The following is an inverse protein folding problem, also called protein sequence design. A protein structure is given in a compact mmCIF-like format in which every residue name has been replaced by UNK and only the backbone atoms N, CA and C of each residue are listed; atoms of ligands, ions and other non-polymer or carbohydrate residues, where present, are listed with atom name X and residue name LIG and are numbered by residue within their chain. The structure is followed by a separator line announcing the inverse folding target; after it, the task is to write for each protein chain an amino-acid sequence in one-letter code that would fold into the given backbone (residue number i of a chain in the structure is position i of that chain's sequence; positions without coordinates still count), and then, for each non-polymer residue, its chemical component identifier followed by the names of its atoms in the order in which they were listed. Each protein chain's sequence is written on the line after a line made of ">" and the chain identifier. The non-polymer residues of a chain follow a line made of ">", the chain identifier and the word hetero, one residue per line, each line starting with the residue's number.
data_IF_165113355753
#
_entry.id   IF_165113355753
#
_cell.length_a   1.000
_cell.length_b   1.000
_cell.length_c   1.000
_cell.angle_alpha   90.00
_cell.angle_beta   90.00
_cell.angle_gamma   90.00
#
_symmetry.space_group_name_H-M   'P 1'
#
loop_
_entity.id
_entity.type
_entity.pdbx_description
1 polymer ?
#
# COMPACT_ATOMS: atom_id res chain seq x y z
N UNK A 1 -37.16 23.64 12.53
CA UNK A 1 -35.89 22.68 11.52
C UNK A 1 -36.03 22.27 10.78
N UNK A 2 -35.63 22.33 9.22
CA UNK A 2 -36.48 22.18 8.18
C UNK A 2 -35.75 20.83 7.93
N UNK A 3 -36.75 19.82 7.44
CA UNK A 3 -36.13 18.16 7.38
C UNK A 3 -36.04 18.32 6.11
N UNK A 4 -34.47 18.60 5.81
CA UNK A 4 -33.92 17.12 4.82
C UNK A 4 -34.29 16.10 4.55
N UNK A 5 -34.70 15.70 3.72
CA UNK A 5 -34.53 14.01 3.21
C UNK A 5 -33.35 13.77 3.25
N UNK A 6 -33.05 12.85 3.55
CA UNK A 6 -31.68 12.44 3.54
C UNK A 6 -31.48 11.63 2.34
N UNK A 7 -30.51 11.88 1.90
CA UNK A 7 -30.13 11.48 0.70
C UNK A 7 -29.68 9.66 1.16
N UNK A 8 -30.44 8.86 0.07
CA UNK A 8 -30.16 7.17 -0.04
C UNK A 8 -29.43 7.11 -1.16
N UNK A 9 -28.69 5.70 -0.75
CA UNK A 9 -27.92 5.23 -2.11
C UNK A 9 -28.95 4.68 -2.93
N UNK A 10 -28.30 4.89 -4.87
CA UNK A 10 -29.74 4.68 -5.55
C UNK A 10 -29.46 3.33 -6.28
N UNK A 11 -28.58 2.40 -5.71
CA UNK A 11 -28.78 0.92 -5.85
C UNK A 11 -27.63 0.14 -4.31
N UNK A 12 -27.80 -0.90 -3.61
CA UNK A 12 -27.13 -1.97 -2.57
C UNK A 12 -25.60 -1.88 -3.11
N UNK A 13 -25.30 -1.90 -4.56
CA UNK A 13 -24.52 -2.56 -5.14
C UNK A 13 -23.71 -1.08 -5.37
N UNK A 14 -23.92 0.09 -5.38
CA UNK A 14 -23.16 1.44 -4.86
C UNK A 14 -22.52 1.28 -3.91
N UNK A 15 -23.39 1.07 -2.65
CA UNK A 15 -23.06 1.50 -1.72
C UNK A 15 -22.08 0.00 -0.90
N UNK A 16 -21.95 -1.36 -1.22
CA UNK A 16 -20.78 -1.98 -1.29
C UNK A 16 -19.89 -2.16 -1.97
N UNK A 17 -20.16 -1.41 -3.55
CA UNK A 17 -18.53 -0.96 -3.66
C UNK A 17 -17.98 0.16 -3.48
N UNK A 18 -18.66 1.12 -3.01
CA UNK A 18 -17.76 1.69 -1.96
C UNK A 18 -17.26 1.68 -0.37
N UNK A 19 -17.71 0.55 -0.11
CA UNK A 19 -17.43 0.12 1.11
C UNK A 19 -15.96 -0.54 0.73
N UNK A 20 -15.81 -1.87 -0.31
CA UNK A 20 -14.96 -2.51 -0.94
C UNK A 20 -13.99 -1.13 -1.52
N UNK A 21 -14.03 -0.07 -2.05
CA UNK A 21 -13.25 0.71 -2.51
C UNK A 21 -12.24 1.35 -1.15
N UNK A 22 -12.90 1.61 -0.15
CA UNK A 22 -12.48 1.72 0.95
C UNK A 22 -11.91 1.07 2.41
N UNK A 23 -12.00 -0.37 1.60
CA UNK A 23 -11.29 -1.75 2.40
C UNK A 23 -10.00 -1.60 1.79
N UNK A 24 -10.18 -1.85 0.35
CA UNK A 24 -9.00 -2.38 -0.34
C UNK A 24 -8.34 -1.37 -0.39
N UNK A 25 -6.94 -1.01 -0.17
CA UNK A 25 -5.97 -0.05 -0.20
C UNK A 25 -5.14 -0.67 -0.70
N UNK A 26 -3.85 0.58 -0.98
CA UNK A 26 -2.47 0.05 -1.73
C UNK A 26 -1.84 -0.53 -0.81
N UNK A 27 -2.45 -0.20 0.19
CA UNK A 27 -1.45 -0.56 1.58
C UNK A 27 -1.65 -2.32 1.67
N UNK A 28 -2.49 -2.98 1.37
CA UNK A 28 -2.82 -3.98 1.33
C UNK A 28 -2.01 -4.76 0.09
N UNK A 29 -1.22 -4.64 -0.94
CA UNK A 29 -0.92 -4.91 -1.75
C UNK A 29 0.86 -5.30 -1.37
N UNK A 30 1.44 -4.14 -0.71
CA UNK A 30 2.83 -4.84 -0.21
C UNK A 30 3.01 -5.26 1.02
N UNK A 31 1.99 -4.36 2.11
CA UNK A 31 2.12 -5.27 3.84
C UNK A 31 1.58 -6.23 3.80
N UNK A 32 0.53 -6.95 3.20
CA UNK A 32 0.39 -8.05 3.11
C UNK A 32 1.16 -9.39 2.84
N UNK A 33 1.84 -9.35 1.77
CA UNK A 33 2.82 -10.10 1.33
C UNK A 33 4.02 -10.15 1.76
N UNK A 34 4.60 -8.57 2.54
CA UNK A 34 5.85 -8.62 3.17
C UNK A 34 5.45 -9.41 4.71
N UNK A 35 4.49 -9.11 5.18
CA UNK A 35 4.38 -9.59 6.86
C UNK A 35 3.84 -11.56 6.40
N UNK A 36 3.32 -11.88 5.43
CA UNK A 36 3.32 -13.34 5.23
C UNK A 36 4.75 -13.70 5.26
N UNK A 37 5.66 -13.05 3.80
CA UNK A 37 7.20 -13.24 3.91
C UNK A 37 7.96 -13.63 5.65
N UNK A 38 7.63 -12.89 6.21
CA UNK A 38 8.70 -12.66 7.66
C UNK A 38 8.13 -13.54 8.99
N UNK A 39 6.47 -13.42 8.53
CA UNK A 39 5.98 -14.73 9.79
C UNK A 39 5.72 -15.83 9.55
N UNK A 40 6.65 -16.95 8.31
CA UNK A 40 6.28 -18.14 7.98
C UNK A 40 4.98 -18.69 6.96
N UNK A 41 5.44 -17.56 6.02
CA UNK A 41 4.39 -17.69 5.16
C UNK A 41 2.94 -17.65 5.19
N UNK A 42 2.39 -18.92 4.86
CA UNK A 42 0.87 -19.39 4.95
C UNK A 42 0.59 -19.57 5.88
N UNK A 43 1.31 -20.20 6.91
CA UNK A 43 1.38 -20.40 8.63
C UNK A 43 0.39 -19.09 9.19
N UNK A 44 0.90 -17.71 8.81
CA UNK A 44 0.32 -16.47 9.74
C UNK A 44 -0.71 -16.25 8.81
N UNK A 45 -1.65 -16.77 7.65
CA UNK A 45 -2.88 -16.67 7.02
C UNK A 45 -3.88 -17.56 8.70
N UNK A 46 -3.60 -18.65 9.51
CA UNK A 46 -4.54 -18.80 10.45
C UNK A 46 -4.79 -17.81 11.57
N UNK A 47 -3.63 -17.37 12.23
CA UNK A 47 -4.00 -16.03 13.49
C UNK A 47 -4.24 -14.34 12.73
N UNK A 48 -4.06 -14.52 11.19
CA UNK A 48 -5.18 -13.79 9.95
C UNK A 48 -6.55 -13.15 10.33
N UNK A 49 -6.93 -14.64 9.74
CA UNK A 49 -8.39 -15.28 9.81
C UNK A 49 -8.87 -15.22 11.29
N UNK A 50 -8.50 -15.61 12.08
CA UNK A 50 -8.93 -15.37 13.20
C UNK A 50 -9.33 -14.33 14.44
N UNK A 51 -8.17 -13.37 13.74
CA UNK A 51 -8.69 -12.03 13.96
C UNK A 51 -9.28 -11.10 13.73
N UNK A 52 -9.42 -11.70 11.90
CA UNK A 52 -10.56 -10.79 11.02
C UNK A 52 -11.83 -11.18 11.45
N UNK A 53 -12.26 -12.59 11.90
CA UNK A 53 -13.60 -12.98 12.25
C UNK A 53 -13.99 -12.30 13.20
N UNK A 54 -12.91 -12.77 14.15
CA UNK A 54 -13.62 -12.39 15.84
C UNK A 54 -13.45 -10.61 15.95
N UNK A 55 -12.47 -9.88 15.85
CA UNK A 55 -12.54 -8.53 15.61
C UNK A 55 -12.32 -8.15 14.46
N UNK A 56 -11.98 -8.14 13.72
CA UNK A 56 -12.24 -7.37 12.00
C UNK A 56 -14.12 -6.86 11.89
N UNK A 57 -14.35 -8.51 11.47
CA UNK A 57 -15.66 -8.58 10.86
C UNK A 57 -16.96 -7.86 12.03
N UNK A 58 -16.90 -7.76 13.32
CA UNK A 58 -17.37 -7.09 14.26
C UNK A 58 -17.42 -5.81 14.24
N UNK A 59 -16.17 -5.23 14.12
CA UNK A 59 -15.75 -4.17 14.20
C UNK A 59 -16.80 -3.57 13.03
N UNK A 60 -16.34 -3.41 11.50
CA UNK A 60 -17.11 -2.87 10.95
C UNK A 60 -18.27 -3.18 11.08
N UNK A 61 -19.21 -4.36 10.98
CA UNK A 61 -20.60 -4.50 11.32
C UNK A 61 -21.00 -3.54 12.40
N UNK A 62 -20.42 -3.23 13.34
CA UNK A 62 -20.43 -2.13 14.31
C UNK A 62 -20.56 -0.51 13.71
N UNK A 63 -19.51 -0.39 13.04
CA UNK A 63 -19.57 0.77 12.70
C UNK A 63 -20.53 1.43 11.09
N UNK A 64 -21.21 0.24 10.49
CA UNK A 64 -22.06 0.38 9.53
C UNK A 64 -23.08 0.17 10.22
N UNK A 65 -24.02 -0.41 11.67
CA UNK A 65 -25.00 -0.59 11.79
C UNK A 65 -25.09 0.64 12.54
N UNK A 66 -24.15 1.36 13.20
CA UNK A 66 -24.02 2.61 14.23
C UNK A 66 -24.33 4.12 13.15
N UNK A 67 -23.64 3.64 11.86
CA UNK A 67 -23.79 4.75 10.91
C UNK A 67 -25.29 4.84 9.88
N UNK A 68 -26.00 3.46 9.97
CA UNK A 68 -27.16 2.96 9.68
C UNK A 68 -28.13 3.57 10.59
N UNK A 69 -28.34 3.39 11.63
CA UNK A 69 -28.89 3.64 12.60
C UNK A 69 -28.62 4.88 12.61
N UNK A 70 -27.99 5.57 13.28
CA UNK A 70 -28.02 7.38 13.64
C UNK A 70 -28.02 8.36 12.75
N UNK A 71 -27.69 7.54 10.97
CA UNK A 71 -28.55 8.24 10.00
C UNK A 71 -27.33 9.62 10.11
N UNK A 72 -26.72 10.09 10.64
CA UNK A 72 -25.66 11.65 10.84
C UNK A 72 -24.60 11.29 11.15
N UNK A 73 -23.83 12.52 10.26
CA UNK A 73 -22.41 12.10 11.10
C UNK A 73 -21.66 12.42 12.29
N UNK A 74 -20.21 12.18 11.87
CA UNK A 74 -19.59 11.23 12.98
C UNK A 74 -19.74 11.98 14.44
N UNK A 75 -19.80 13.13 14.24
CA UNK A 75 -20.19 13.69 15.40
C UNK A 75 -21.26 14.00 16.07
N UNK A 76 -22.52 13.74 15.26
CA UNK A 76 -23.56 13.64 15.73
C UNK A 76 -24.44 12.32 16.08
N UNK A 77 -23.48 11.58 16.17
CA UNK A 77 -24.15 9.72 16.18
C UNK A 77 -23.38 9.93 18.17
N UNK A 78 -22.69 10.50 17.90
CA UNK A 78 -22.25 10.61 19.65
C UNK A 78 -23.18 11.63 20.68
N UNK A 79 -23.91 12.34 20.07
CA UNK A 79 -25.06 13.03 20.74
C UNK A 79 -25.50 12.03 21.90
N UNK A 80 -25.70 10.48 21.33
CA UNK A 80 -26.36 9.51 22.36
C UNK A 80 -25.56 10.14 23.67
N UNK A 81 -24.61 9.89 24.05
CA UNK A 81 -23.49 10.52 25.17
C UNK A 81 -22.76 10.95 25.23
N UNK A 82 -22.73 12.42 25.62
CA UNK A 82 -21.93 13.18 25.61
C UNK A 82 -20.49 13.07 25.77
N UNK A 83 -20.29 12.00 26.64
CA UNK A 83 -18.68 11.54 27.52
C UNK A 83 -18.13 11.20 25.74
N UNK A 84 -18.76 10.26 24.98
CA UNK A 84 -18.59 9.97 23.85
C UNK A 84 -18.05 10.92 22.29
N UNK A 85 -18.60 12.07 22.71
CA UNK A 85 -18.48 13.30 21.75
C UNK A 85 -17.36 13.59 21.13
N UNK A 86 -16.07 13.66 22.07
CA UNK A 86 -14.76 13.60 22.24
C UNK A 86 -13.97 12.80 20.30
N UNK A 87 -14.64 11.63 20.73
CA UNK A 87 -14.47 10.35 19.75
C UNK A 87 -14.85 10.33 18.23
N UNK A 88 -16.21 11.37 18.23
CA UNK A 88 -16.19 12.08 16.73
C UNK A 88 -15.50 13.21 16.20
N UNK A 89 -14.99 14.07 17.17
CA UNK A 89 -13.64 14.74 16.45
C UNK A 89 -12.38 14.40 16.71
N UNK A 90 -12.16 13.47 17.16
CA UNK A 90 -11.00 12.58 17.16
C UNK A 90 -10.69 11.97 15.68
N UNK A 91 -11.70 11.23 15.64
CA UNK A 91 -11.97 10.70 13.51
C UNK A 91 -11.43 11.36 13.00
N UNK A 92 -12.59 12.66 12.89
CA UNK A 92 -12.75 14.19 12.08
C UNK A 92 -11.16 14.45 11.91
N UNK A 93 -10.17 14.75 12.42
CA UNK A 93 -8.88 14.52 12.52
C UNK A 93 -7.71 14.49 12.13
N UNK A 94 -8.07 12.58 12.89
CA UNK A 94 -7.38 11.58 11.94
C UNK A 94 -7.86 11.55 10.70
N UNK A 95 -8.67 11.58 10.21
CA UNK A 95 -9.70 11.37 8.47
C UNK A 95 -8.55 12.96 7.89
N UNK A 96 -8.61 13.94 8.38
CA UNK A 96 -7.93 15.31 7.81
C UNK A 96 -6.54 14.65 7.50
N UNK A 97 -5.60 14.32 8.75
CA UNK A 97 -4.54 14.24 8.51
C UNK A 97 -3.94 12.94 7.61
N UNK A 98 -5.13 12.18 7.66
CA UNK A 98 -4.48 10.59 6.68
C UNK A 98 -4.77 10.70 5.28
N UNK A 99 -6.05 12.00 4.92
CA UNK A 99 -6.33 12.41 3.62
C UNK A 99 -5.11 13.38 3.00
N UNK A 100 -4.39 13.84 3.79
CA UNK A 100 -3.37 14.58 3.49
C UNK A 100 -2.30 14.06 3.14
N UNK A 101 -1.86 12.74 4.09
CA UNK A 101 -0.66 11.60 4.12
C UNK A 101 -0.96 10.91 2.86
N UNK A 102 -1.89 10.48 2.47
CA UNK A 102 -2.57 9.83 1.54
C UNK A 102 -2.78 10.20 0.23
N UNK A 103 -2.90 11.85 0.00
CA UNK A 103 -2.89 12.40 -1.24
C UNK A 103 -1.64 12.46 -2.07
N UNK A 104 -0.50 12.67 -1.01
CA UNK A 104 0.90 12.86 -1.72
C UNK A 104 1.46 11.19 -2.08
N UNK A 105 0.58 10.55 -1.00
CA UNK A 105 1.53 8.76 -1.23
C UNK A 105 0.90 8.39 -3.19
N UNK A 106 -0.29 8.90 -3.23
CA UNK A 106 -0.85 8.72 -4.66
C UNK A 106 -0.19 9.60 -5.66
N UNK A 107 0.44 10.36 -5.45
CA UNK A 107 0.76 11.45 -6.56
C UNK A 107 1.80 10.98 -7.34
N UNK A 108 2.94 9.80 -6.96
CA UNK A 108 3.34 8.81 -7.19
C UNK A 108 3.57 8.26 -8.31
N UNK A 109 2.35 7.10 -8.07
CA UNK A 109 1.97 6.41 -9.25
C UNK A 109 1.68 6.88 -10.55
N UNK A 110 1.09 7.99 -10.32
CA UNK A 110 0.21 8.43 -11.27
C UNK A 110 1.43 9.36 -12.06
N UNK A 111 2.57 10.05 -11.53
CA UNK A 111 3.69 10.71 -11.85
C UNK A 111 4.23 9.23 -12.69
N UNK A 112 4.85 7.94 -12.26
CA UNK A 112 5.14 6.87 -12.44
C UNK A 112 4.46 6.33 -14.13
N UNK A 113 3.22 6.72 -14.06
CA UNK A 113 2.10 6.15 -15.00
C UNK A 113 2.40 6.91 -16.28
N UNK A 114 2.37 8.22 -15.57
CA UNK A 114 2.65 9.32 -16.59
C UNK A 114 4.06 9.20 -17.36
N UNK A 115 5.05 9.03 -16.62
CA UNK A 115 6.77 8.90 -17.47
C UNK A 115 6.65 7.45 -18.04
N UNK A 116 5.69 5.98 -17.57
CA UNK A 116 5.62 4.99 -18.80
C UNK A 116 4.73 4.88 -19.53
N UNK A 117 4.35 6.04 -20.15
CA UNK A 117 3.69 6.40 -21.65
C UNK A 117 5.36 6.92 -22.52
N UNK A 118 6.27 7.08 -22.02
CA UNK A 118 7.62 7.28 -22.63
C UNK A 118 8.68 6.60 -23.13
N UNK A 119 9.11 6.21 -23.89
CA UNK A 119 10.53 5.54 -24.48
C UNK A 119 11.32 6.33 -24.86
N UNK A 120 12.79 5.85 -24.17
CA UNK A 120 12.67 4.54 -23.00
C UNK A 120 12.48 5.16 -21.61
N UNK A 121 12.57 3.90 -20.47
CA UNK A 121 11.46 4.47 -19.51
C UNK A 121 12.77 5.28 -18.78
N UNK A 122 12.53 5.96 -17.50
CA UNK A 122 13.85 7.08 -17.31
C UNK A 122 14.23 6.16 -16.18
N UNK A 123 13.72 5.18 -15.74
CA UNK A 123 14.53 4.43 -14.87
C UNK A 123 15.62 3.04 -15.11
N UNK A 124 15.12 2.76 -16.47
CA UNK A 124 16.21 1.88 -17.24
C UNK A 124 17.84 2.00 -17.16
N UNK A 125 17.95 3.42 -16.86
CA UNK A 125 19.38 3.73 -17.45
C UNK A 125 20.16 5.00 -16.27
N UNK A 126 21.20 4.37 -16.68
CA UNK A 126 21.79 5.69 -15.63
C UNK A 126 22.63 6.99 -15.82
N UNK A 127 22.11 7.36 -17.31
CA UNK A 127 22.37 8.09 -17.84
C UNK A 127 22.13 9.86 -17.81
N UNK A 128 20.91 9.76 -16.31
CA UNK A 128 19.96 11.20 -16.31
C UNK A 128 20.63 11.87 -15.53
N UNK A 129 20.33 13.03 -15.21
CA UNK A 129 20.82 13.97 -14.54
C UNK A 129 20.45 13.54 -12.94
N UNK A 130 19.93 12.95 -12.14
CA UNK A 130 19.80 12.92 -10.69
C UNK A 130 20.08 11.67 -10.31
N UNK A 131 21.54 11.02 -11.44
CA UNK A 131 22.20 9.57 -10.91
C UNK A 131 23.01 10.22 -10.84
N UNK A 132 23.85 9.00 -9.70
CA UNK A 132 25.13 9.21 -8.91
C UNK A 132 26.02 8.47 -9.48
N UNK A 133 27.20 8.58 -9.31
CA UNK A 133 28.44 7.81 -9.55
C UNK A 133 28.74 6.70 -9.38
N UNK A 134 27.84 6.14 -8.11
CA UNK A 134 27.27 4.40 -7.64
C UNK A 134 26.11 3.76 -8.53
N UNK A 135 25.54 4.16 -9.44
CA UNK A 135 24.52 3.71 -10.55
C UNK A 135 24.90 2.37 -11.42
N UNK A 136 25.05 1.01 -11.30
CA UNK A 136 25.14 0.44 -11.88
C UNK A 136 24.09 0.17 -12.94
N UNK A 137 24.14 -0.30 -14.36
CA UNK A 137 23.22 -1.07 -15.29
C UNK A 137 23.45 -2.41 -15.13
N UNK A 138 22.82 -2.59 -14.87
CA UNK A 138 22.43 -4.72 -15.20
C UNK A 138 22.30 -4.98 -16.95
N UNK A 139 23.64 -5.19 -17.04
CA UNK A 139 23.78 -5.13 -18.51
C UNK A 139 23.32 -6.64 -18.95
N UNK A 140 22.24 -7.30 -19.28
CA UNK A 140 21.85 -8.44 -19.76
C UNK A 140 22.88 -9.09 -20.94
N UNK A 141 24.12 -8.88 -20.96
CA UNK A 141 25.14 -9.44 -21.73
C UNK A 141 24.58 -10.86 -22.18
N UNK A 142 23.61 -10.75 -23.54
CA UNK A 142 23.24 -12.40 -24.33
C UNK A 142 24.63 -12.23 -25.08
N UNK A 143 25.45 -13.21 -23.95
CA UNK A 143 26.61 -13.27 -24.75
C UNK A 143 26.26 -14.24 -26.16
N UNK A 144 26.17 -13.65 -27.52
CA UNK A 144 26.09 -14.13 -28.55
C UNK A 144 27.79 -14.55 -28.09
N UNK A 145 27.66 -16.07 -28.27
CA UNK A 145 29.21 -17.11 -27.98
C UNK A 145 29.74 -17.05 -29.68
N UNK A 146 30.18 -15.82 -29.89
CA UNK A 146 31.04 -15.78 -31.06
C UNK A 146 32.30 -15.65 -30.63
N UNK A 147 33.37 -16.33 -30.86
CA UNK A 147 34.74 -16.23 -31.20
C UNK A 147 35.49 -15.68 -29.59
N UNK A 148 36.19 -16.33 -29.25
CA UNK A 148 37.78 -16.05 -29.14
C UNK A 148 38.68 -16.71 -28.23
N UNK A 149 38.77 -18.11 -28.47
CA UNK A 149 39.56 -18.75 -27.18
C UNK A 149 41.51 -17.87 -27.01
N UNK A 150 41.28 -16.95 -26.07
CA UNK A 150 42.33 -16.21 -25.90
C UNK A 150 42.46 -15.05 -25.34
N UNK A 151 42.30 -15.58 -24.07
CA UNK A 151 42.76 -14.72 -22.63
C UNK A 151 42.38 -15.23 -21.12
N UNK A 152 43.68 -16.86 -21.14
CA UNK A 152 44.39 -17.11 -19.86
C UNK A 152 45.24 -15.80 -19.55
N UNK A 153 44.95 -15.04 -18.73
CA UNK A 153 45.80 -14.82 -17.29
C UNK A 153 45.01 -13.94 -16.67
N UNK A 154 44.63 -14.44 -15.13
CA UNK A 154 45.04 -13.70 -13.65
C UNK A 154 44.01 -14.29 -13.05
N UNK A 155 44.36 -15.97 -12.55
CA UNK A 155 45.10 -16.03 -10.89
C UNK A 155 44.21 -15.72 -9.84
N UNK A 156 43.98 -16.73 -9.38
CA UNK A 156 44.08 -17.00 -7.85
C UNK A 156 42.32 -16.62 -6.79
N UNK A 157 41.76 -17.63 -7.17
CA UNK A 157 41.14 -17.50 -5.47
C UNK A 157 40.49 -16.78 -4.56
N UNK A 158 39.51 -16.63 -4.46
CA UNK A 158 38.24 -16.48 -3.29
C UNK A 158 37.11 -17.02 -3.34
N UNK A 159 36.59 -17.83 -2.96
CA UNK A 159 34.62 -17.70 -2.31
C UNK A 159 33.98 -16.29 -2.18
N UNK A 160 32.67 -16.08 -2.55
CA UNK A 160 31.75 -15.84 -1.89
C UNK A 160 30.67 -15.94 -2.88
N UNK A 161 29.89 -16.91 -2.12
CA UNK A 161 28.48 -17.31 -1.73
C UNK A 161 27.65 -16.00 -2.93
N UNK A 162 27.01 -16.40 -3.53
CA UNK A 162 25.94 -15.69 -4.02
C UNK A 162 24.79 -15.61 -2.97
N UNK A 163 25.07 -14.18 -2.27
CA UNK A 163 23.87 -13.87 -1.07
C UNK A 163 23.15 -13.11 -1.98
N UNK A 164 21.71 -13.87 -1.54
CA UNK A 164 20.95 -12.90 -2.30
C UNK A 164 20.58 -11.90 -1.34
N UNK A 165 19.50 -10.80 -2.61
CA UNK A 165 19.76 -9.36 -1.52
C UNK A 165 18.64 -9.54 -0.87
N UNK A 166 19.00 -9.37 0.38
CA UNK A 166 18.52 -9.04 1.54
C UNK A 166 17.92 -7.95 1.45
N UNK A 167 16.32 -8.09 1.49
CA UNK A 167 15.40 -6.63 1.10
C UNK A 167 15.79 -5.58 2.63
N UNK A 168 16.36 -4.77 2.86
CA UNK A 168 17.00 -3.97 3.81
C UNK A 168 15.69 -3.27 3.44
N UNK A 169 14.79 -3.50 4.74
CA UNK A 169 13.57 -2.67 5.94
C UNK A 169 13.22 -1.28 4.90
N UNK A 170 12.36 -1.11 3.95
CA UNK A 170 11.59 0.42 4.04
C UNK A 170 11.15 0.40 5.56
N UNK A 171 11.72 0.63 6.72
CA UNK A 171 11.01 0.82 7.90
C UNK A 171 11.77 2.59 8.35
N UNK A 172 10.99 3.48 7.60
CA UNK A 172 10.82 4.96 8.25
C UNK A 172 10.52 5.75 7.30
N UNK A 173 8.90 5.65 6.61
CA UNK A 173 8.19 6.82 6.82
C UNK A 173 6.75 6.53 7.25
#
# INVERSE_FOLDING_TARGET
>A
MSGATQDRWGSQLEYLLSCLGYAVGIGNLWRFPYLCYRNGGGAFLIPYFLTLIICGIPLVYLETTLGQFASAGCISVFNINPLFKGAGYAVIVLNVIASIYFSAIMSYPILYIYHSMSSPLPWQSCGNSWNTVNCTEETRVFSHQTDLSLRRKTNTSTDTSCKSPRISTISEV
#
